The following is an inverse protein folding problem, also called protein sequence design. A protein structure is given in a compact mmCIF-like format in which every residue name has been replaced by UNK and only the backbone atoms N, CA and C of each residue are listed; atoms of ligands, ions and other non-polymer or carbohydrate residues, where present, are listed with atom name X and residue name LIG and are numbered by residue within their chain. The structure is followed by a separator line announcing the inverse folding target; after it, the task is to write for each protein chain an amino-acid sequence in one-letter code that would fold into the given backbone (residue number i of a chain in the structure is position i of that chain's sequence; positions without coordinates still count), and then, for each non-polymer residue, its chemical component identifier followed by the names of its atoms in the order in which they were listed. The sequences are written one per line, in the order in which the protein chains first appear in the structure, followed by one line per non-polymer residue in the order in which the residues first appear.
data_IF_699973965465
#
_entry.id   IF_699973965465
#
_cell.length_a   1.000
_cell.length_b   1.000
_cell.length_c   1.000
_cell.angle_alpha   90.00
_cell.angle_beta   90.00
_cell.angle_gamma   90.00
#
_symmetry.space_group_name_H-M   'P 1'
#
loop_
_entity.id
_entity.type
_entity.pdbx_description
1 polymer ?
#
# COMPACT_ATOMS: atom_id res chain seq x y z
N UNK A 1 -3.48 19.79 71.82
CA UNK A 1 -2.81 20.91 71.58
C UNK A 1 -3.40 22.24 70.79
N UNK A 2 -3.37 23.12 71.87
CA UNK A 2 -4.38 24.17 71.65
C UNK A 2 -4.42 25.63 70.55
N UNK A 3 -5.96 25.50 70.71
CA UNK A 3 -6.61 26.27 69.45
C UNK A 3 -5.82 28.25 70.27
N UNK A 4 -6.13 28.99 69.11
CA UNK A 4 -6.81 30.55 69.24
C UNK A 4 -6.02 31.49 69.78
N UNK A 5 -5.50 32.32 69.24
CA UNK A 5 -5.67 33.50 68.71
C UNK A 5 -6.26 34.58 69.60
N UNK A 6 -5.53 35.59 69.88
CA UNK A 6 -6.63 36.91 70.11
C UNK A 6 -5.60 38.27 69.76
N UNK A 7 -6.51 39.21 69.23
CA UNK A 7 -6.18 40.49 68.26
C UNK A 7 -5.50 41.34 68.92
N UNK A 8 -4.95 42.37 68.67
CA UNK A 8 -5.49 43.96 68.11
C UNK A 8 -4.71 44.92 68.39
N UNK A 9 -4.76 45.65 67.17
CA UNK A 9 -4.06 46.98 67.13
C UNK A 9 -2.93 47.98 67.37
N UNK A 10 -2.01 48.74 67.06
CA UNK A 10 -2.54 49.98 66.02
C UNK A 10 -1.29 49.85 65.29
N UNK A 11 -1.30 50.82 63.93
CA UNK A 11 -0.94 51.97 63.76
C UNK A 11 -0.76 52.45 62.14
N UNK A 12 -1.38 53.67 62.01
CA UNK A 12 -1.76 53.94 60.65
C UNK A 12 -0.94 54.43 59.53
N UNK A 13 -0.84 54.81 58.25
CA UNK A 13 -1.04 55.45 57.47
C UNK A 13 -0.46 55.09 56.20
N UNK A 14 -1.63 55.82 55.10
CA UNK A 14 -1.67 55.96 53.87
C UNK A 14 -0.69 56.88 53.20
N UNK A 15 -0.05 56.54 52.01
CA UNK A 15 -0.17 57.16 50.59
C UNK A 15 0.94 56.94 49.27
N UNK A 16 0.75 56.56 48.72
CA UNK A 16 1.43 56.30 46.95
C UNK A 16 0.98 55.50 46.13
N UNK A 17 0.23 55.65 45.02
CA UNK A 17 0.45 55.80 43.81
C UNK A 17 1.24 54.35 43.57
N UNK A 18 0.49 53.26 42.28
CA UNK A 18 0.14 52.54 41.62
C UNK A 18 -0.44 52.71 40.59
N UNK A 19 -0.23 53.84 39.37
CA UNK A 19 -0.85 53.62 38.51
C UNK A 19 -0.17 52.55 37.39
N UNK A 20 -0.63 52.09 36.38
CA UNK A 20 -0.23 51.24 35.32
C UNK A 20 -0.07 49.63 34.95
N UNK A 21 -1.31 49.61 33.81
CA UNK A 21 -1.77 48.15 33.13
C UNK A 21 -1.74 47.22 33.33
N UNK A 22 -3.13 47.30 33.64
CA UNK A 22 -3.94 45.97 32.83
C UNK A 22 -3.70 45.99 31.26
N UNK A 23 -2.90 45.44 30.91
CA UNK A 23 -2.10 44.72 29.95
C UNK A 23 -3.47 43.43 29.46
N UNK A 24 -4.67 43.65 28.70
CA UNK A 24 -5.73 42.80 28.63
C UNK A 24 -4.67 41.94 27.68
N UNK A 25 -5.30 40.68 28.24
CA UNK A 25 -5.04 39.26 27.64
C UNK A 25 -6.33 39.12 26.60
N UNK A 26 -6.42 39.77 25.78
CA UNK A 26 -6.82 39.32 24.44
C UNK A 26 -6.82 37.35 24.18
N UNK A 27 -7.97 36.70 24.38
CA UNK A 27 -7.50 35.51 23.71
C UNK A 27 -8.06 35.40 22.78
N UNK A 28 -6.73 35.19 21.68
CA UNK A 28 -7.27 35.32 20.50
C UNK A 28 -7.62 33.97 20.14
N UNK A 29 -9.34 34.22 19.65
CA UNK A 29 -10.14 32.74 19.12
C UNK A 29 -9.33 32.46 17.80
N UNK A 30 -8.67 31.19 17.96
CA UNK A 30 -8.29 30.92 16.34
C UNK A 30 -9.54 30.72 15.99
N UNK A 31 -9.55 31.27 14.44
CA UNK A 31 -10.21 31.02 13.79
C UNK A 31 -10.69 29.57 13.59
N UNK A 32 -11.61 28.95 13.22
CA UNK A 32 -12.11 27.46 12.94
C UNK A 32 -11.25 27.12 11.97
N UNK A 33 -10.69 25.98 11.77
CA UNK A 33 -9.72 25.69 10.66
C UNK A 33 -11.03 25.82 9.47
N UNK A 34 -10.11 26.00 8.48
CA UNK A 34 -11.49 26.38 7.15
C UNK A 34 -12.32 25.01 7.12
N UNK A 35 -13.13 24.95 6.98
CA UNK A 35 -14.20 23.72 6.48
C UNK A 35 -13.60 23.50 4.80
N UNK A 36 -13.35 22.59 5.28
CA UNK A 36 -13.09 21.48 3.74
C UNK A 36 -14.42 21.26 3.44
N UNK A 37 -15.05 22.41 2.02
CA UNK A 37 -16.14 21.81 1.39
C UNK A 37 -16.14 20.52 1.12
N UNK A 38 -17.07 19.79 1.61
CA UNK A 38 -17.15 18.52 0.84
C UNK A 38 -17.69 17.83 -0.25
N UNK A 39 -17.13 18.28 -1.32
CA UNK A 39 -17.42 18.18 -2.85
C UNK A 39 -17.96 16.70 -2.86
N UNK A 40 -19.14 16.44 -2.78
CA UNK A 40 -20.01 15.50 -2.90
C UNK A 40 -19.01 14.12 -4.14
N UNK A 41 -19.07 13.39 -4.18
CA UNK A 41 -18.90 12.42 -5.29
C UNK A 41 -19.60 12.06 -6.19
N UNK A 42 -19.75 12.63 -7.19
CA UNK A 42 -20.60 11.87 -8.22
C UNK A 42 -20.70 10.50 -8.82
N UNK A 43 -22.11 10.04 -8.48
CA UNK A 43 -21.91 8.88 -8.97
C UNK A 43 -21.53 8.37 -10.61
N UNK A 44 -21.14 7.46 -10.40
CA UNK A 44 -20.70 6.65 -11.90
C UNK A 44 -21.94 6.46 -12.49
N UNK A 45 -21.33 7.43 -13.33
CA UNK A 45 -21.91 7.21 -14.92
C UNK A 45 -22.96 6.24 -15.98
N UNK A 46 -22.11 4.90 -15.34
CA UNK A 46 -22.32 4.06 -16.02
C UNK A 46 -22.20 3.17 -14.57
N UNK A 47 -23.10 1.84 -14.11
CA UNK A 47 -23.65 1.06 -13.19
C UNK A 47 -23.60 -0.80 -13.58
N UNK A 48 -23.10 -1.27 -13.45
CA UNK A 48 -23.45 -2.94 -13.85
C UNK A 48 -24.15 -3.52 -12.65
N UNK A 49 -25.13 -4.14 -13.66
CA UNK A 49 -25.97 -4.56 -12.69
C UNK A 49 -25.81 -6.22 -12.58
N UNK A 50 -25.64 -6.60 -11.02
CA UNK A 50 -25.27 -8.51 -11.43
C UNK A 50 -26.39 -9.31 -10.97
N UNK A 51 -27.73 -9.01 -10.89
CA UNK A 51 -29.35 -9.88 -10.68
C UNK A 51 -30.13 -9.26 -11.40
N UNK A 52 -31.34 -9.97 -11.19
CA UNK A 52 -32.47 -8.86 -11.94
C UNK A 52 -32.84 -7.53 -11.13
N UNK A 53 -32.55 -6.50 -11.35
CA UNK A 53 -33.05 -5.28 -10.67
C UNK A 53 -33.98 -4.89 -10.84
N UNK A 54 -35.27 -5.14 -10.30
CA UNK A 54 -36.67 -4.54 -10.31
C UNK A 54 -36.31 -2.76 -10.15
N UNK A 55 -37.31 -1.96 -11.16
CA UNK A 55 -37.41 -0.91 -11.68
C UNK A 55 -38.95 -0.14 -11.33
N UNK A 56 -38.96 1.16 -10.36
CA UNK A 56 -39.88 1.71 -10.16
C UNK A 56 -39.87 3.37 -10.47
N UNK A 57 -41.08 3.89 -11.02
CA UNK A 57 -41.56 5.19 -11.15
C UNK A 57 -41.04 6.36 -10.13
N UNK A 58 -41.27 5.83 -9.00
CA UNK A 58 -40.42 6.61 -7.75
C UNK A 58 -39.38 5.80 -6.97
N UNK A 59 -39.16 6.48 -5.71
CA UNK A 59 -38.21 6.31 -4.48
C UNK A 59 -38.74 5.94 -3.24
N UNK A 60 -39.72 4.79 -4.12
CA UNK A 60 -41.07 3.70 -3.00
C UNK A 60 -40.90 2.59 -3.50
N UNK A 61 -40.33 1.53 -2.72
CA UNK A 61 -40.40 0.02 -2.57
C UNK A 61 -41.55 -0.63 -2.73
N UNK A 62 -42.20 -0.13 -1.57
CA UNK A 62 -43.62 -0.82 -1.37
C UNK A 62 -44.71 -0.41 -2.60
N UNK A 63 -44.11 0.08 -3.68
CA UNK A 63 -44.92 -0.27 -4.80
C UNK A 63 -44.54 -1.00 -5.76
N UNK A 64 -45.28 -1.75 -6.54
CA UNK A 64 -45.23 -2.74 -7.69
C UNK A 64 -44.23 -2.12 -8.60
N UNK A 65 -43.30 -2.79 -8.84
CA UNK A 65 -42.33 -2.64 -9.68
C UNK A 65 -42.76 -2.29 -11.13
N UNK A 66 -42.47 -1.62 -11.91
CA UNK A 66 -42.89 -0.63 -13.52
C UNK A 66 -42.45 -1.87 -13.90
N UNK A 67 -41.07 -2.70 -14.11
CA UNK A 67 -40.39 -3.89 -14.93
C UNK A 67 -39.43 -4.39 -14.20
N UNK A 68 -38.50 -5.23 -14.79
CA UNK A 68 -37.41 -5.37 -14.17
C UNK A 68 -36.26 -5.70 -15.09
N UNK A 69 -34.98 -5.12 -14.75
CA UNK A 69 -33.66 -5.48 -16.20
C UNK A 69 -32.89 -6.83 -15.12
N UNK A 70 -32.86 -7.13 -16.34
CA UNK A 70 -31.66 -8.28 -15.84
C UNK A 70 -29.92 -7.94 -15.56
N UNK A 71 -29.42 -8.49 -15.13
CA UNK A 71 -27.69 -8.17 -15.45
C UNK A 71 -27.54 -7.41 -16.89
N UNK A 72 -26.94 -6.64 -16.59
CA UNK A 72 -26.19 -5.70 -17.80
C UNK A 72 -25.73 -4.23 -17.12
N UNK A 73 -25.20 -3.58 -18.05
CA UNK A 73 -24.70 -2.18 -17.46
C UNK A 73 -26.11 -1.27 -18.04
N UNK A 74 -25.80 -0.27 -16.65
CA UNK A 74 -27.04 1.06 -17.35
C UNK A 74 -26.42 2.20 -16.71
N UNK A 75 -27.04 3.16 -17.49
CA UNK A 75 -26.78 4.48 -17.44
C UNK A 75 -27.05 5.12 -16.66
N UNK A 76 -26.26 5.71 -15.68
CA UNK A 76 -27.22 6.62 -14.10
C UNK A 76 -27.40 8.24 -14.69
N UNK A 77 -28.76 8.69 -14.28
CA UNK A 77 -29.16 9.79 -14.50
C UNK A 77 -29.19 10.53 -13.07
N UNK A 78 -29.40 10.20 -12.00
CA UNK A 78 -29.20 10.78 -10.95
C UNK A 78 -29.20 9.62 -10.03
N UNK A 79 -28.98 10.60 -8.60
CA UNK A 79 -28.75 9.48 -7.44
C UNK A 79 -29.99 10.07 -5.99
N UNK A 80 -30.39 9.54 -5.32
CA UNK A 80 -30.95 10.21 -3.88
C UNK A 80 -29.93 10.93 -3.31
N UNK A 81 -30.54 12.33 -2.82
CA UNK A 81 -29.80 13.23 -2.00
C UNK A 81 -28.64 12.51 -0.65
N UNK A 82 -27.32 12.58 -0.66
CA UNK A 82 -26.63 12.04 0.83
C UNK A 82 -26.51 10.49 0.54
N UNK A 83 -26.97 10.12 -0.67
CA UNK A 83 -26.27 8.56 -0.79
C UNK A 83 -25.18 8.11 -0.82
N UNK A 84 -23.90 8.97 -0.97
CA UNK A 84 -22.31 8.85 -0.72
C UNK A 84 -22.47 8.51 1.17
N UNK A 85 -23.35 8.66 1.86
CA UNK A 85 -23.25 8.84 3.70
C UNK A 85 -23.98 7.49 3.98
N UNK A 86 -24.30 6.57 2.81
CA UNK A 86 -24.67 5.33 3.48
C UNK A 86 -23.91 4.18 3.53
N UNK A 87 -24.02 3.52 4.65
CA UNK A 87 -23.22 2.77 4.99
C UNK A 87 -23.88 1.23 4.63
N UNK A 88 -22.21 0.44 4.84
CA UNK A 88 -22.45 -0.89 4.33
C UNK A 88 -23.62 -1.92 4.97
N UNK A 89 -24.27 -2.25 3.91
CA UNK A 89 -26.01 -2.98 3.61
C UNK A 89 -26.65 -2.17 3.31
N UNK A 90 -26.87 -0.82 4.11
CA UNK A 90 -28.38 -0.14 3.11
C UNK A 90 -27.66 0.09 1.46
N UNK A 91 -29.56 0.05 1.36
CA UNK A 91 -29.40 1.29 -0.22
C UNK A 91 -29.86 2.49 -0.02
N UNK A 92 -29.70 1.89 -1.41
CA UNK A 92 -29.82 3.64 -2.34
C UNK A 92 -31.01 3.80 -3.77
N UNK A 93 -31.24 4.61 -3.69
CA UNK A 93 -31.89 4.98 -4.91
C UNK A 93 -31.42 5.60 -6.14
N UNK A 94 -31.33 4.91 -7.31
CA UNK A 94 -30.17 5.46 -8.42
C UNK A 94 -31.07 5.58 -9.70
N UNK A 95 -31.32 6.66 -10.07
CA UNK A 95 -32.26 7.10 -11.06
C UNK A 95 -31.07 6.41 -12.48
N UNK A 96 -31.63 6.00 -13.41
CA UNK A 96 -31.62 5.78 -14.56
C UNK A 96 -32.05 5.89 -16.02
N UNK A 97 -30.87 6.08 -16.85
CA UNK A 97 -32.01 5.95 -18.10
C UNK A 97 -32.33 4.53 -18.87
N UNK A 98 -33.64 4.72 -19.11
CA UNK A 98 -34.26 3.73 -20.23
C UNK A 98 -34.39 4.43 -21.31
N UNK A 99 -34.75 3.39 -22.74
CA UNK A 99 -34.85 3.65 -23.83
C UNK A 99 -36.55 3.92 -24.24
N UNK A 100 -37.18 2.87 -23.44
CA UNK A 100 -38.25 2.57 -23.82
C UNK A 100 -39.44 3.51 -22.52
N UNK A 101 -39.06 3.26 -21.37
CA UNK A 101 -40.31 4.39 -20.31
C UNK A 101 -39.57 5.36 -19.39
N UNK A 102 -38.54 5.88 -20.54
CA UNK A 102 -37.93 6.97 -19.57
C UNK A 102 -37.44 6.15 -18.61
N UNK A 103 -37.12 7.77 -17.52
CA UNK A 103 -35.82 7.68 -16.55
C UNK A 103 -36.56 6.97 -15.09
N UNK A 104 -35.80 5.89 -14.90
CA UNK A 104 -36.70 4.85 -13.83
C UNK A 104 -35.76 5.33 -12.50
N UNK A 105 -36.33 4.75 -11.21
CA UNK A 105 -35.49 4.22 -10.55
C UNK A 105 -35.30 3.01 -10.07
N UNK A 106 -33.81 2.63 -9.97
CA UNK A 106 -33.78 1.33 -8.66
C UNK A 106 -33.19 1.58 -7.73
N UNK A 107 -33.81 0.67 -6.67
CA UNK A 107 -32.67 0.59 -4.95
C UNK A 107 -31.55 -0.45 -5.20
N UNK A 108 -30.75 -0.19 -4.95
CA UNK A 108 -29.57 -1.00 -5.41
C UNK A 108 -28.48 -0.87 -3.94
N UNK A 109 -27.77 -1.76 -3.66
CA UNK A 109 -27.35 -1.95 -2.39
C UNK A 109 -26.38 -1.23 -2.45
N UNK A 110 -25.45 -0.47 -1.31
CA UNK A 110 -24.67 0.74 -1.53
C UNK A 110 -23.45 0.12 -1.93
N UNK A 111 -22.69 -1.19 -1.61
CA UNK A 111 -21.86 -1.99 -2.09
C UNK A 111 -21.81 -2.47 -3.57
N UNK A 112 -23.09 -2.52 -4.46
CA UNK A 112 -23.14 -2.74 -5.80
C UNK A 112 -22.78 -1.30 -6.64
N UNK A 113 -22.75 -0.08 -5.84
CA UNK A 113 -22.62 0.47 -6.78
C UNK A 113 -21.14 0.45 -7.57
N UNK A 114 -21.18 0.72 -8.78
CA UNK A 114 -20.19 0.74 -9.44
C UNK A 114 -19.33 -0.03 -10.68
N UNK A 115 -18.99 0.05 -11.65
CA UNK A 115 -18.67 -0.87 -12.32
C UNK A 115 -17.62 -1.80 -13.35
N UNK A 116 -18.08 -2.79 -13.40
CA UNK A 116 -17.29 -3.89 -14.15
C UNK A 116 -16.69 -3.12 -14.85
N UNK A 117 -15.01 -3.31 -14.76
CA UNK A 117 -14.20 -3.41 -16.45
C UNK A 117 -13.16 -4.21 -16.75
N UNK A 118 -13.19 -4.89 -17.70
CA UNK A 118 -12.61 -5.30 -18.20
C UNK A 118 -10.60 -5.28 -18.04
N UNK A 119 -10.19 -5.84 -17.75
CA UNK A 119 -8.73 -6.09 -17.07
C UNK A 119 -7.91 -8.08 -17.99
N UNK A 120 -6.84 -7.16 -18.11
CA UNK A 120 -6.11 -8.44 -18.37
C UNK A 120 -4.76 -8.49 -17.75
N UNK A 121 -5.04 -8.97 -16.69
CA UNK A 121 -3.11 -8.92 -15.66
C UNK A 121 -3.74 -10.39 -15.21
N UNK A 122 -1.92 -10.41 -14.67
CA UNK A 122 -2.35 -11.61 -12.69
C UNK A 122 -1.78 -11.18 -12.18
N UNK A 123 -2.73 -11.26 -10.45
CA UNK A 123 -2.71 -11.04 -9.28
C UNK A 123 -1.48 -12.05 -8.53
N UNK A 124 -0.56 -11.92 -7.85
CA UNK A 124 -0.12 -12.20 -6.74
C UNK A 124 -1.26 -12.46 -5.20
N UNK A 125 -1.89 -13.28 -4.91
CA UNK A 125 -2.54 -13.17 -4.23
C UNK A 125 -1.21 -13.29 -2.70
N UNK A 126 -0.88 -12.61 -2.23
CA UNK A 126 0.17 -12.89 -0.92
C UNK A 126 -0.36 -13.81 0.10
N UNK A 127 -1.38 -13.76 0.17
CA UNK A 127 -2.10 -14.64 1.79
C UNK A 127 -3.62 -14.89 1.12
N UNK A 128 -3.99 -15.79 2.18
CA UNK A 128 -5.27 -16.95 2.31
C UNK A 128 -6.21 -15.70 1.41
N UNK A 129 -6.95 -16.45 0.55
CA UNK A 129 -8.02 -15.20 -0.22
C UNK A 129 -9.31 -15.77 -0.36
N UNK A 130 -10.35 -15.58 0.14
CA UNK A 130 -12.10 -16.11 0.31
C UNK A 130 -12.74 -15.01 -0.76
N UNK A 131 -13.17 -16.39 -1.73
CA UNK A 131 -13.66 -16.13 -3.46
C UNK A 131 -15.64 -15.83 -2.80
N UNK A 132 -16.09 -14.86 -3.81
CA UNK A 132 -16.89 -14.33 -4.12
C UNK A 132 -17.92 -14.28 -5.33
N UNK A 133 -19.11 -14.38 -5.10
CA UNK A 133 -19.68 -14.58 -6.33
C UNK A 133 -19.89 -12.92 -7.00
N UNK A 134 -19.82 -12.18 -6.60
CA UNK A 134 -19.71 -10.85 -6.96
C UNK A 134 -19.29 -9.64 -6.12
N UNK A 135 -19.02 -8.81 -6.95
CA UNK A 135 -17.88 -8.13 -6.52
C UNK A 135 -18.68 -7.24 -4.77
N UNK A 136 -18.94 -7.93 -3.51
CA UNK A 136 -19.74 -7.65 -2.41
C UNK A 136 -19.52 -8.62 -1.30
N UNK A 137 -19.18 -7.99 -0.28
CA UNK A 137 -18.66 -8.65 0.91
C UNK A 137 -19.78 -9.51 1.57
N UNK A 138 -21.04 -9.30 1.05
CA UNK A 138 -22.09 -10.20 1.56
C UNK A 138 -22.59 -11.25 0.72
N UNK A 139 -21.16 -11.45 -0.34
CA UNK A 139 -21.29 -12.93 -1.53
C UNK A 139 -20.36 -14.08 -0.95
N UNK A 140 -19.86 -13.89 -0.02
CA UNK A 140 -18.54 -14.46 0.44
C UNK A 140 -19.27 -16.43 0.79
N UNK A 141 -18.31 -16.52 -0.50
CA UNK A 141 -18.33 -18.41 -0.28
C UNK A 141 -17.35 -18.96 0.79
N UNK A 142 -17.62 -20.04 0.74
CA UNK A 142 -17.01 -21.27 1.97
C UNK A 142 -15.49 -21.40 1.62
N UNK A 143 -15.43 -20.76 0.32
CA UNK A 143 -14.09 -21.26 -0.75
C UNK A 143 -12.78 -20.00 -0.34
N UNK A 144 -11.65 -20.69 0.06
CA UNK A 144 -10.37 -19.70 0.45
C UNK A 144 -9.32 -20.31 -0.47
N UNK A 145 -8.71 -19.37 -1.58
CA UNK A 145 -7.45 -19.85 -2.04
C UNK A 145 -6.30 -19.58 -1.24
N UNK A 146 -5.18 -20.25 -1.09
CA UNK A 146 -4.09 -20.23 -0.54
C UNK A 146 -3.32 -19.30 -1.41
N UNK A 147 -1.93 -18.67 -0.87
CA UNK A 147 -1.25 -18.03 -1.76
C UNK A 147 -0.62 -18.22 -3.28
N UNK A 148 -0.98 -17.62 -4.09
CA UNK A 148 -0.93 -18.27 -5.42
C UNK A 148 -1.07 -17.23 -6.31
N UNK A 149 -0.47 -17.33 -7.67
CA UNK A 149 -0.92 -16.32 -8.82
C UNK A 149 -2.10 -16.66 -9.81
N UNK A 150 -3.16 -15.56 -9.67
CA UNK A 150 -4.02 -15.93 -10.21
C UNK A 150 -4.27 -14.82 -11.44
N UNK A 151 -4.83 -15.48 -12.96
CA UNK A 151 -5.47 -14.44 -13.87
C UNK A 151 -6.79 -13.79 -12.97
N UNK A 152 -6.37 -12.31 -13.71
CA UNK A 152 -7.80 -11.60 -13.51
C UNK A 152 -7.66 -10.71 -14.48
N UNK A 153 -9.34 -11.00 -14.95
CA UNK A 153 -9.97 -10.62 -16.20
C UNK A 153 -11.03 -9.63 -15.96
N UNK A 154 -11.33 -8.97 -14.71
CA UNK A 154 -12.60 -7.83 -14.58
C UNK A 154 -11.59 -7.40 -12.94
N UNK A 155 -12.02 -6.04 -13.39
CA UNK A 155 -12.13 -4.79 -11.77
C UNK A 155 -13.35 -4.26 -11.99
N UNK A 156 -13.59 -4.03 -10.61
CA UNK A 156 -15.27 -3.65 -9.90
C UNK A 156 -14.48 -1.95 -9.64
N UNK A 157 -14.74 -1.05 -10.50
CA UNK A 157 -14.41 0.77 -10.22
C UNK A 157 -15.89 0.84 -9.10
N UNK A 158 -15.65 1.42 -8.01
CA UNK A 158 -16.79 1.55 -7.05
C UNK A 158 -16.36 3.12 -6.28
N UNK A 159 -17.06 3.81 -6.15
CA UNK A 159 -16.98 4.91 -5.51
C UNK A 159 -16.71 4.40 -4.08
N UNK A 160 -17.18 3.28 -3.58
CA UNK A 160 -17.04 3.04 -2.57
C UNK A 160 -15.71 2.38 -2.08
N UNK A 161 -15.07 3.11 -1.14
CA UNK A 161 -13.49 2.93 -0.83
C UNK A 161 -13.13 1.67 -0.14
N UNK A 162 -13.59 0.69 0.40
CA UNK A 162 -13.37 -0.49 1.34
C UNK A 162 -13.63 -1.61 -0.24
N UNK A 163 -13.96 -1.31 -1.24
CA UNK A 163 -14.08 -1.80 -2.03
C UNK A 163 -13.13 -1.53 -3.53
N UNK A 164 -12.40 -0.83 -3.34
CA UNK A 164 -11.45 -0.57 -4.48
C UNK A 164 -10.68 -1.48 -5.10
N UNK A 165 -10.31 -2.66 -4.09
CA UNK A 165 -9.46 -3.71 -4.40
C UNK A 165 -10.26 -4.53 -4.54
N UNK A 166 -11.20 -4.80 -5.73
CA UNK A 166 -11.97 -5.93 -6.08
C UNK A 166 -11.98 -6.36 -7.38
N UNK A 167 -11.50 -7.65 -7.95
CA UNK A 167 -11.12 -8.08 -9.34
C UNK A 167 -11.65 -9.41 -9.59
N UNK A 168 -12.00 -9.63 -10.29
CA UNK A 168 -12.63 -11.08 -10.97
C UNK A 168 -11.53 -11.50 -11.95
N UNK A 169 -11.18 -13.32 -10.63
CA UNK A 169 -10.47 -14.16 -11.33
C UNK A 169 -11.06 -15.61 -12.20
N UNK A 170 -9.99 -15.76 -12.95
CA UNK A 170 -10.70 -17.03 -13.51
C UNK A 170 -10.39 -18.19 -12.33
N UNK A 171 -10.98 -19.13 -12.49
CA UNK A 171 -10.84 -20.54 -12.12
C UNK A 171 -11.39 -21.92 -12.75
N UNK A 172 -10.51 -22.68 -13.05
CA UNK A 172 -10.51 -23.69 -14.08
C UNK A 172 -11.70 -24.92 -13.08
N UNK A 173 -12.25 -24.17 -11.89
CA UNK A 173 -12.99 -25.34 -11.55
C UNK A 173 -14.27 -24.98 -11.14
N UNK A 174 -14.29 -23.26 -10.48
CA UNK A 174 -15.44 -22.91 -10.38
C UNK A 174 -16.59 -21.50 -11.29
N UNK A 175 -15.70 -21.25 -11.87
CA UNK A 175 -15.93 -20.62 -13.30
C UNK A 175 -15.35 -18.80 -12.81
N UNK A 176 -15.97 -17.99 -12.69
CA UNK A 176 -15.11 -16.53 -12.46
C UNK A 176 -15.63 -16.45 -11.12
N UNK A 177 -14.59 -15.97 -10.49
CA UNK A 177 -14.68 -15.35 -8.75
C UNK A 177 -14.43 -14.00 -8.54
N UNK A 178 -14.87 -13.62 -7.28
CA UNK A 178 -14.19 -12.55 -6.96
C UNK A 178 -13.16 -12.49 -5.60
N UNK A 179 -12.54 -11.91 -5.94
CA UNK A 179 -11.59 -11.49 -4.62
C UNK A 179 -11.99 -9.38 -4.59
N UNK A 180 -12.48 -9.59 -3.06
CA UNK A 180 -12.99 -8.75 -2.81
C UNK A 180 -12.00 -7.77 -1.89
N UNK A 181 -11.99 -6.44 -1.86
CA UNK A 181 -11.41 -6.09 -0.60
C UNK A 181 -10.22 -6.84 0.29
N UNK A 182 -9.45 -7.23 -0.75
CA UNK A 182 -7.77 -7.51 -0.21
C UNK A 182 -6.78 -6.23 -0.18
N UNK A 183 -6.10 -6.39 0.42
CA UNK A 183 -4.93 -5.65 1.05
C UNK A 183 -3.76 -6.25 0.89
N UNK A 184 -3.60 -6.90 0.33
CA UNK A 184 -1.80 -8.04 0.48
C UNK A 184 -1.88 -8.57 -1.21
N UNK A 185 -2.13 -7.55 -2.42
CA UNK A 185 -2.01 -8.40 -4.16
C UNK A 185 -0.97 -7.66 -4.54
N UNK A 186 -0.14 -8.27 -5.21
CA UNK A 186 0.58 -7.71 -6.07
C UNK A 186 0.11 -7.66 -7.71
N UNK A 187 -0.63 -6.38 -8.05
CA UNK A 187 -0.61 -6.75 -9.61
C UNK A 187 0.25 -6.12 -10.40
N UNK A 188 -0.42 -6.48 -11.64
CA UNK A 188 0.57 -6.78 -13.32
C UNK A 188 2.35 -7.50 -12.90
N UNK A 189 1.70 -9.09 -12.38
CA UNK A 189 2.75 -10.10 -12.36
C UNK A 189 3.00 -10.60 -13.96
N UNK A 190 4.27 -10.33 -14.16
CA UNK A 190 4.69 -10.92 -15.52
C UNK A 190 5.26 -12.50 -15.18
N UNK A 191 4.05 -13.42 -15.92
CA UNK A 191 4.18 -14.58 -15.66
C UNK A 191 5.82 -15.21 -16.89
N UNK A 192 6.78 -15.75 -16.49
CA UNK A 192 8.13 -16.13 -16.47
C UNK A 192 7.96 -17.64 -17.17
N UNK A 193 8.02 -18.68 -16.33
CA UNK A 193 8.25 -20.32 -16.17
C UNK A 193 9.61 -20.30 -16.91
N UNK A 194 10.87 -19.84 -16.53
CA UNK A 194 11.63 -20.38 -17.00
C UNK A 194 13.02 -20.27 -16.15
N UNK A 195 14.20 -20.92 -16.42
CA UNK A 195 15.71 -20.88 -15.81
C UNK A 195 16.26 -19.43 -15.77
N UNK A 196 16.53 -19.30 -14.35
CA UNK A 196 17.60 -17.67 -14.17
C UNK A 196 18.93 -17.98 -13.21
N UNK A 197 20.07 -17.50 -13.45
CA UNK A 197 21.07 -18.03 -12.59
C UNK A 197 21.10 -16.63 -11.91
N UNK A 198 21.67 -17.27 -10.37
CA UNK A 198 22.01 -16.43 -9.73
C UNK A 198 23.41 -16.52 -9.45
N UNK A 199 24.28 -15.57 -10.00
CA UNK A 199 25.70 -15.51 -10.02
C UNK A 199 26.40 -15.77 -9.25
N UNK A 200 25.96 -14.74 -8.12
CA UNK A 200 27.25 -14.03 -6.62
C UNK A 200 25.57 -14.47 -5.19
N UNK A 201 26.72 -14.18 -4.33
CA UNK A 201 25.87 -14.20 -2.93
C UNK A 201 24.50 -13.45 -2.98
N UNK A 202 23.00 -13.76 -3.10
CA UNK A 202 22.21 -13.12 -3.27
C UNK A 202 21.19 -12.77 -1.85
N UNK A 203 20.41 -11.63 -1.63
CA UNK A 203 19.48 -11.74 -0.49
C UNK A 203 18.22 -12.50 -0.73
N UNK A 204 18.09 -13.28 0.52
CA UNK A 204 16.64 -14.25 0.22
C UNK A 204 15.82 -13.38 0.79
N UNK A 205 14.64 -13.39 0.22
CA UNK A 205 13.54 -12.62 0.74
C UNK A 205 12.35 -13.60 0.82
N UNK A 206 12.05 -13.47 2.00
CA UNK A 206 11.17 -14.68 2.57
C UNK A 206 9.65 -13.73 2.36
N UNK A 207 9.12 -12.40 2.29
CA UNK A 207 8.40 -12.10 0.91
C UNK A 207 9.02 -10.95 0.26
N UNK A 208 8.18 -10.44 -0.54
CA UNK A 208 8.68 -9.49 -1.68
C UNK A 208 9.03 -8.31 -0.98
N UNK A 209 8.72 -8.09 -0.52
CA UNK A 209 9.25 -6.45 0.61
C UNK A 209 10.26 -6.91 1.21
N UNK A 210 10.81 -7.84 2.13
CA UNK A 210 11.67 -8.19 2.83
C UNK A 210 13.22 -7.04 3.32
N UNK A 211 13.32 -6.77 1.73
CA UNK A 211 14.57 -5.67 2.15
C UNK A 211 14.02 -4.46 2.19
N UNK A 212 12.87 -3.76 2.40
CA UNK A 212 12.19 -2.33 2.78
C UNK A 212 12.16 -2.85 4.47
N UNK A 213 12.22 -3.86 4.86
CA UNK A 213 11.90 -4.34 6.25
C UNK A 213 13.41 -4.66 7.42
N UNK A 214 14.37 -4.61 6.32
CA UNK A 214 15.50 -4.95 6.99
C UNK A 214 15.93 -3.55 7.82
N UNK A 215 16.16 -3.55 9.04
CA UNK A 215 16.45 -2.90 10.20
C UNK A 215 18.31 -2.78 10.63
N UNK A 216 18.56 -3.72 10.58
CA UNK A 216 19.83 -4.04 10.44
C UNK A 216 20.80 -5.28 10.02
N UNK A 217 22.14 -4.83 9.16
CA UNK A 217 22.87 -5.75 8.87
C UNK A 217 22.55 -7.33 8.56
N UNK A 218 22.45 -7.15 9.94
CA UNK A 218 22.70 -8.89 10.86
C UNK A 218 20.81 -9.68 10.31
N UNK A 219 20.05 -8.71 10.34
CA UNK A 219 18.95 -9.54 9.98
C UNK A 219 18.52 -9.85 8.04
N UNK A 220 19.64 -9.58 7.34
CA UNK A 220 19.99 -9.91 5.87
C UNK A 220 20.06 -11.62 6.16
N UNK A 221 20.27 -12.24 5.28
CA UNK A 221 19.67 -13.82 4.88
C UNK A 221 20.68 -14.04 3.66
N UNK A 222 21.32 -14.75 3.51
CA UNK A 222 21.70 -14.88 2.11
C UNK A 222 21.43 -15.78 1.16
N UNK A 223 21.69 -16.30 -0.06
CA UNK A 223 21.75 -17.87 -0.70
C UNK A 223 22.81 -17.36 -1.21
N UNK A 224 23.38 -18.75 -1.27
CA UNK A 224 24.59 -18.60 -2.41
C UNK A 224 24.18 -18.71 -3.87
N UNK A 225 25.54 -18.56 -4.65
CA UNK A 225 25.57 -18.52 -5.97
C UNK A 225 24.99 -19.86 -6.85
N UNK A 226 23.39 -19.63 -7.45
CA UNK A 226 23.11 -20.87 -7.91
C UNK A 226 21.71 -20.58 -9.18
N UNK A 227 21.58 -21.96 -9.44
CA UNK A 227 19.92 -21.72 -10.59
C UNK A 227 18.93 -21.89 -10.09
N UNK A 228 17.79 -20.58 -10.06
CA UNK A 228 16.76 -21.38 -9.63
C UNK A 228 15.47 -20.70 -10.93
N UNK A 229 14.59 -21.53 -10.87
CA UNK A 229 13.43 -21.16 -11.41
C UNK A 229 12.70 -19.65 -11.37
N UNK A 230 12.32 -18.95 -12.12
CA UNK A 230 11.77 -17.74 -12.08
C UNK A 230 10.69 -18.17 -12.40
N UNK A 231 9.35 -18.07 -11.86
CA UNK A 231 7.77 -18.20 -11.54
C UNK A 231 7.35 -17.29 -12.69
N UNK A 232 7.45 -15.89 -11.61
CA UNK A 232 6.83 -14.59 -12.15
C UNK A 232 7.76 -13.98 -11.57
N UNK A 233 7.60 -12.11 -12.06
CA UNK A 233 7.95 -11.25 -11.60
C UNK A 233 7.40 -9.72 -11.51
N UNK A 234 7.34 -9.05 -10.53
CA UNK A 234 6.58 -7.65 -10.40
C UNK A 234 7.15 -6.91 -11.46
N UNK A 235 7.00 -5.93 -11.83
CA UNK A 235 7.38 -5.01 -12.67
C UNK A 235 8.50 -4.14 -11.96
N UNK A 236 8.76 -4.01 -10.36
CA UNK A 236 10.15 -3.69 -9.92
C UNK A 236 11.23 -4.37 -9.75
N UNK A 237 10.71 -5.30 -10.65
CA UNK A 237 12.56 -6.31 -11.02
C UNK A 237 12.39 -7.74 -9.70
N UNK A 238 11.34 -7.65 -9.12
CA UNK A 238 11.29 -8.57 -7.60
C UNK A 238 10.83 -10.47 -8.22
N UNK A 239 11.50 -10.96 -8.40
CA UNK A 239 11.14 -12.28 -8.88
C UNK A 239 10.74 -13.29 -7.59
N UNK A 240 9.54 -13.92 -7.93
CA UNK A 240 9.48 -14.75 -7.40
C UNK A 240 9.61 -16.02 -7.83
N UNK A 241 11.04 -17.39 -7.15
CA UNK A 241 11.57 -18.34 -7.56
C UNK A 241 11.40 -19.71 -7.14
N UNK A 242 11.42 -20.56 -7.54
CA UNK A 242 11.82 -21.62 -6.91
C UNK A 242 13.33 -22.74 -6.85
N UNK A 243 13.92 -23.25 -5.92
CA UNK A 243 14.93 -23.22 -5.77
C UNK A 243 15.19 -25.04 -6.19
N UNK A 244 15.99 -25.79 -6.54
CA UNK A 244 16.42 -27.00 -7.10
C UNK A 244 15.69 -28.04 -5.97
N UNK A 245 15.51 -27.55 -4.62
CA UNK A 245 14.63 -28.36 -3.74
C UNK A 245 13.49 -28.73 -3.45
N UNK A 246 12.79 -27.12 -4.44
CA UNK A 246 11.24 -27.31 -4.54
C UNK A 246 11.17 -25.81 -3.37
N UNK A 247 11.69 -25.08 -2.51
CA UNK A 247 11.29 -24.17 -2.01
C UNK A 247 10.84 -23.11 -2.95
N UNK A 248 10.30 -22.04 -2.27
CA UNK A 248 9.86 -20.84 -3.00
C UNK A 248 9.83 -19.68 -2.49
N UNK A 249 10.60 -19.02 -2.67
CA UNK A 249 10.95 -17.52 -2.48
C UNK A 249 11.27 -16.25 -3.32
N UNK A 250 11.27 -15.00 -2.56
CA UNK A 250 11.53 -14.00 -3.62
C UNK A 250 12.89 -13.17 -3.57
N UNK A 251 13.34 -12.96 -5.14
CA UNK A 251 14.52 -12.72 -4.99
C UNK A 251 14.46 -10.81 -5.90
N UNK A 252 15.28 -9.98 -5.30
CA UNK A 252 15.98 -9.11 -6.46
C UNK A 252 17.16 -9.01 -6.84
N UNK A 253 17.75 -9.40 -7.94
CA UNK A 253 18.76 -10.04 -8.37
C UNK A 253 19.92 -8.57 -8.18
N UNK A 254 19.13 -7.27 -8.12
CA UNK A 254 20.14 -5.77 -7.64
C UNK A 254 20.25 -5.87 -6.20
N UNK A 255 20.24 -7.03 -5.07
CA UNK A 255 20.46 -7.29 -3.73
C UNK A 255 21.39 -8.16 -3.91
N UNK A 256 22.43 -7.88 -4.65
CA UNK A 256 23.52 -9.30 -4.57
C UNK A 256 24.91 -8.84 -4.51
N UNK A 257 25.50 -9.07 -4.26
CA UNK A 257 26.97 -9.12 -4.46
C UNK A 257 27.30 -9.07 -5.92
N UNK A 258 28.36 -7.92 -6.23
CA UNK A 258 28.79 -7.88 -7.72
C UNK A 258 29.39 -9.08 -8.00
N UNK A 259 29.63 -9.33 -9.37
CA UNK A 259 30.43 -10.49 -10.22
C UNK A 259 31.27 -9.53 -10.45
N UNK A 260 32.82 -10.27 -10.28
CA UNK A 260 34.10 -9.81 -11.07
C UNK A 260 34.69 -8.98 -9.68
N UNK A 261 34.62 -8.97 -8.46
CA UNK A 261 35.26 -8.70 -7.20
C UNK A 261 36.43 -9.21 -7.63
N UNK A 262 37.40 -8.36 -7.45
CA UNK A 262 39.02 -8.15 -6.85
C UNK A 262 38.99 -8.24 -5.49
N UNK A 263 40.02 -9.55 -4.86
CA UNK A 263 40.31 -8.94 -3.42
C UNK A 263 41.47 -8.80 -3.79
N UNK A 264 41.84 -7.52 -2.02
CA UNK A 264 42.78 -6.28 -2.14
C UNK A 264 43.28 -6.71 -0.99
N UNK A 265 43.87 -6.24 -0.50
CA UNK A 265 44.70 -5.34 1.22
C UNK A 265 45.22 -4.24 1.20
N UNK A 266 44.22 -3.15 1.36
CA UNK A 266 44.85 -1.72 1.11
C UNK A 266 43.94 -1.04 2.28
N UNK A 267 44.34 -0.47 2.72
CA UNK A 267 44.42 0.67 3.41
C UNK A 267 44.01 2.07 2.70
N UNK A 268 42.59 2.06 2.63
CA UNK A 268 41.59 3.35 2.56
C UNK A 268 41.78 4.51 3.35
N UNK A 269 41.84 5.95 2.91
CA UNK A 269 41.98 6.64 4.08
C UNK A 269 40.61 7.42 3.08
N UNK A 270 39.75 7.46 3.83
CA UNK A 270 38.20 8.49 4.06
C UNK A 270 38.33 9.60 4.82
N UNK A 271 38.40 10.48 3.13
CA UNK A 271 38.42 12.03 3.53
C UNK A 271 37.00 12.91 4.34
N UNK A 272 35.82 12.42 3.77
CA UNK A 272 34.65 12.86 3.86
C UNK A 272 33.70 11.39 4.79
N UNK A 273 32.33 11.94 5.42
CA UNK A 273 31.74 10.90 5.53
C UNK A 273 31.21 10.15 4.45
N UNK A 274 31.16 8.91 4.89
CA UNK A 274 30.66 8.25 3.65
C UNK A 274 29.63 7.11 3.69
N UNK A 275 28.33 7.01 3.25
CA UNK A 275 27.28 5.74 3.28
C UNK A 275 27.72 4.54 3.31
N UNK A 276 27.25 3.65 4.25
CA UNK A 276 27.33 2.03 4.38
C UNK A 276 26.31 1.10 3.54
N UNK A 277 26.69 0.84 2.42
CA UNK A 277 25.68 -0.04 1.47
C UNK A 277 25.84 -1.79 2.10
N UNK A 278 25.08 -2.33 1.70
CA UNK A 278 24.99 -3.73 1.93
C UNK A 278 25.07 -4.00 0.55
N UNK A 279 24.69 -3.57 -0.48
CA UNK A 279 24.74 -3.70 -1.89
C UNK A 279 25.40 -2.66 -2.67
N UNK A 280 26.10 -2.69 -3.39
CA UNK A 280 26.90 -1.48 -4.17
C UNK A 280 26.05 -1.38 -5.81
N UNK A 281 25.04 -2.47 -6.19
CA UNK A 281 24.28 -2.57 -7.35
C UNK A 281 23.06 -1.92 -7.03
N UNK A 282 22.68 -1.56 -5.69
CA UNK A 282 21.58 -0.81 -5.55
C UNK A 282 21.46 -0.01 -4.00
N UNK A 283 21.58 1.32 -4.17
CA UNK A 283 21.47 2.37 -3.24
C UNK A 283 20.91 2.36 -1.96
N UNK A 284 20.05 1.13 -1.69
CA UNK A 284 19.15 0.67 -0.71
C UNK A 284 19.25 -0.97 -0.62
N UNK A 285 18.91 -1.02 0.98
CA UNK A 285 19.00 -0.46 2.32
C UNK A 285 20.37 -0.17 2.59
N UNK A 286 21.01 1.11 3.35
CA UNK A 286 21.75 1.64 3.70
C UNK A 286 21.80 1.72 5.69
N UNK A 287 23.15 1.61 5.72
CA UNK A 287 23.29 1.11 7.34
C UNK A 287 24.34 2.12 8.04
N UNK A 288 23.83 3.54 8.05
CA UNK A 288 24.39 4.30 8.83
C UNK A 288 25.67 5.24 8.04
N UNK A 289 26.35 6.27 8.38
CA UNK A 289 27.28 6.76 7.88
C UNK A 289 28.54 6.66 8.80
N UNK A 290 29.55 6.35 7.78
CA UNK A 290 30.94 6.35 8.80
C UNK A 290 32.17 7.34 8.53
N UNK A 291 32.23 8.02 9.44
CA UNK A 291 32.99 9.71 9.51
C UNK A 291 34.37 9.21 8.56
N UNK A 292 34.96 10.31 8.39
CA UNK A 292 36.62 10.47 7.82
C UNK A 292 37.12 9.96 8.64
N UNK A 293 37.87 8.83 8.23
CA UNK A 293 38.59 7.87 8.55
C UNK A 293 39.93 6.66 8.02
N UNK A 294 40.05 6.28 8.53
CA UNK A 294 41.28 5.07 7.92
C UNK A 294 40.88 4.15 7.97
N UNK A 295 40.34 3.07 6.84
CA UNK A 295 39.91 1.90 7.06
C UNK A 295 40.61 0.73 6.25
N UNK A 296 40.58 -0.87 6.18
CA UNK A 296 41.24 -1.69 5.89
C UNK A 296 40.15 -1.99 4.95
N UNK A 297 40.29 -2.32 3.30
CA UNK A 297 39.11 -2.28 2.36
C UNK A 297 40.23 -3.83 2.12
N UNK A 298 39.26 -4.81 1.81
CA UNK A 298 39.65 -6.40 1.41
C UNK A 298 39.25 -7.02 0.08
N UNK A 299 38.43 -6.37 -0.36
CA UNK A 299 37.86 -6.45 -1.60
C UNK A 299 37.68 -4.87 -2.42
N UNK A 300 37.58 -4.63 -3.81
CA UNK A 300 37.36 -3.60 -4.60
C UNK A 300 36.29 -4.09 -6.18
N UNK A 301 35.71 -3.45 -6.24
CA UNK A 301 34.44 -3.65 -7.51
C UNK A 301 33.95 -1.93 -8.26
N UNK A 302 34.33 -2.33 -9.41
CA UNK A 302 34.28 -0.95 -10.81
C UNK A 302 32.95 -1.44 -10.65
N UNK A 303 32.22 -0.46 -10.92
CA UNK A 303 30.72 -0.57 -11.67
C UNK A 303 30.50 0.16 -12.98
N UNK A 304 29.42 -0.64 -13.62
CA UNK A 304 29.29 -0.35 -15.00
C UNK A 304 29.25 0.86 -15.54
N UNK A 305 29.06 2.36 -14.34
CA UNK A 305 29.51 3.78 -14.58
C UNK A 305 30.87 3.86 -14.26
N UNK A 306 32.06 3.02 -13.98
CA UNK A 306 33.47 3.15 -13.91
C UNK A 306 33.50 4.09 -12.56
N UNK A 307 32.63 3.94 -11.82
CA UNK A 307 32.91 4.41 -10.42
C UNK A 307 33.45 3.21 -9.14
N UNK A 308 34.21 3.34 -8.26
CA UNK A 308 34.96 2.58 -7.92
C UNK A 308 34.26 2.00 -6.34
N UNK A 309 33.85 1.07 -5.79
CA UNK A 309 34.07 0.80 -4.64
C UNK A 309 34.40 -0.14 -4.13
N UNK A 310 34.63 -0.27 -2.67
CA UNK A 310 35.35 -1.01 -1.60
C UNK A 310 34.82 -1.91 -0.75
N UNK A 311 34.67 -3.03 -0.04
CA UNK A 311 34.83 -3.80 0.43
C UNK A 311 35.55 -3.41 1.77
N UNK A 312 34.52 -2.81 3.16
CA UNK A 312 35.43 -3.14 4.06
C UNK A 312 34.98 -3.26 5.59
N UNK A 313 35.64 -3.59 6.32
CA UNK A 313 35.16 -4.56 8.02
C UNK A 313 34.57 -2.90 8.66
N UNK A 314 33.41 -3.17 9.13
CA UNK A 314 33.05 -2.32 9.98
C UNK A 314 31.95 -2.84 11.31
N UNK A 315 32.38 -2.04 12.23
CA UNK A 315 30.82 -2.14 13.40
C UNK A 315 29.36 -3.02 12.92
N UNK A 316 29.28 -2.39 11.72
CA UNK A 316 28.03 -3.05 11.23
C UNK A 316 27.72 -3.84 10.55
N UNK A 317 29.13 -5.02 10.27
CA UNK A 317 29.34 -6.21 9.53
C UNK A 317 30.04 -5.37 8.29
N UNK A 318 30.21 -6.10 6.96
CA UNK A 318 31.17 -6.06 6.03
C UNK A 318 30.38 -5.30 4.94
N UNK A 319 30.77 -4.22 4.74
CA UNK A 319 30.08 -2.97 3.73
C UNK A 319 31.02 -2.48 2.68
N UNK A 320 29.33 -1.95 1.74
CA UNK A 320 30.21 -1.44 0.41
C UNK A 320 30.61 -0.02 0.32
N UNK A 321 31.53 0.72 0.24
CA UNK A 321 31.98 2.25 0.64
C UNK A 321 31.69 2.98 -0.86
N UNK A 322 31.67 3.88 -1.09
CA UNK A 322 32.18 4.40 -2.61
C UNK A 322 33.02 6.15 -2.26
N UNK A 323 34.26 6.30 -1.74
CA UNK A 323 35.00 7.33 -0.99
C UNK A 323 34.91 8.40 -2.00
N UNK A 324 34.57 8.68 -2.87
CA UNK A 324 34.61 10.02 -3.80
C UNK A 324 33.41 10.74 -3.84
N UNK A 325 31.88 9.99 -3.73
CA UNK A 325 30.78 10.19 -3.27
C UNK A 325 30.53 11.34 -2.44
N UNK A 326 30.20 12.26 -2.34
CA UNK A 326 29.84 13.26 -1.48
C UNK A 326 28.11 12.62 -0.59
N UNK A 327 28.12 12.95 0.26
CA UNK A 327 26.71 12.23 1.05
C UNK A 327 26.00 13.68 0.47
#
# INVERSE_FOLDING_TARGET
MNFKVINRNVIVLVFAMILGNFLGILQASAAPPPHREIVPPKIPPVITLFEQTPLYSTTDDSHKPFAALTPQDVTTVDAEQAWYYKQHGEKVWIKIKTTWAGDLWMHLDYDKIGIVKPIDTNIALLWDSSLYTQPSTSTMTDIVLAPQTVHANAVFESPVSYLSNSYRIETSWLGDMWIVSQPRMLLDMEILNQEMDLPTETLYMEDYDTSSRLQRPSDAKFIPPQKVFALEKTQNGIYHVRSQDGNTFWVQPDFAQPVGVEPIDERLNLLKDVRLYMFPTMPFPTFGVLSAQTVNAFERWTDPQNELWYHIHTWAGDMWVQPDKPL
#
